data_IF_153421034430
#
_entry.id   IF_153421034430
#
_cell.length_a   1.000
_cell.length_b   1.000
_cell.length_c   1.000
_cell.angle_alpha   90.00
_cell.angle_beta   90.00
_cell.angle_gamma   90.00
#
_symmetry.space_group_name_H-M   'P 1'
#
loop_
_entity.id
_entity.type
_entity.pdbx_description
1 polymer ?
#
# COMPACT_ATOMS: atom_id res chain seq x y z
N UNK A 1 -15.90 13.89 -0.86
CA UNK A 1 -15.08 13.16 0.58
C UNK A 1 -13.56 12.74 -0.08
N UNK A 2 -13.28 12.92 1.00
CA UNK A 2 -11.45 12.80 0.94
C UNK A 2 -11.50 11.22 1.67
N UNK A 3 -10.94 9.99 0.98
CA UNK A 3 -11.19 8.97 1.59
C UNK A 3 -9.58 8.71 2.28
N UNK A 4 -10.49 8.39 3.52
CA UNK A 4 -9.36 8.29 4.59
C UNK A 4 -8.55 6.90 4.45
N UNK A 5 -7.40 6.77 4.40
CA UNK A 5 -6.71 5.09 4.40
C UNK A 5 -6.01 4.45 5.49
N UNK A 6 -5.76 5.83 6.36
CA UNK A 6 -5.17 5.32 7.34
C UNK A 6 -5.54 4.82 8.80
N UNK A 7 -4.98 3.51 9.18
CA UNK A 7 -6.18 2.82 10.31
C UNK A 7 -6.98 1.86 9.45
N UNK A 8 -6.73 1.29 8.36
CA UNK A 8 -7.58 0.45 7.70
C UNK A 8 -7.17 -1.00 7.30
N UNK A 9 -7.68 -1.71 7.47
CA UNK A 9 -7.08 -2.76 7.30
C UNK A 9 -6.80 -3.30 5.74
N UNK A 10 -5.81 -3.98 5.06
CA UNK A 10 -5.74 -4.00 4.01
C UNK A 10 -5.80 -5.79 4.13
N UNK A 11 -6.53 -6.08 3.03
CA UNK A 11 -7.09 -7.47 2.87
C UNK A 11 -6.90 -8.29 1.20
N UNK A 12 -6.37 -9.43 0.99
CA UNK A 12 -6.89 -9.63 -0.60
C UNK A 12 -7.66 -9.93 -1.05
N UNK A 13 -8.23 -10.29 -1.88
CA UNK A 13 -9.33 -10.50 -3.14
C UNK A 13 -10.57 -11.68 -2.00
N UNK A 14 -9.87 -12.91 -1.07
CA UNK A 14 -10.35 -13.35 -0.40
C UNK A 14 -10.96 -12.86 1.20
N UNK A 15 -10.30 -11.52 1.52
CA UNK A 15 -10.87 -11.10 2.86
C UNK A 15 -9.80 -11.46 3.56
N UNK A 16 -8.40 -12.14 3.17
CA UNK A 16 -7.77 -12.38 4.20
C UNK A 16 -6.39 -11.00 4.67
N UNK A 17 -6.03 -10.76 5.61
CA UNK A 17 -5.36 -10.00 6.65
C UNK A 17 -4.25 -10.06 5.32
N UNK A 18 -3.63 -8.96 4.81
CA UNK A 18 -2.21 -8.71 4.51
C UNK A 18 -1.67 -7.58 5.97
N UNK A 19 -2.19 -6.65 5.97
CA UNK A 19 -1.79 -6.06 6.98
C UNK A 19 -2.40 -4.79 7.30
N UNK A 20 -1.81 -3.89 8.39
CA UNK A 20 -2.94 -2.00 8.26
C UNK A 20 -2.01 -1.32 7.39
N UNK A 21 -2.68 -0.05 6.74
CA UNK A 21 -2.47 0.84 6.40
C UNK A 21 -1.85 1.83 7.59
N UNK A 22 -0.20 2.21 7.78
CA UNK A 22 0.51 3.06 8.42
C UNK A 22 0.36 4.35 8.06
N UNK A 23 0.75 4.53 6.83
CA UNK A 23 0.87 6.13 6.41
C UNK A 23 0.37 5.95 4.90
N UNK A 24 0.23 6.94 4.76
CA UNK A 24 -0.11 6.84 3.02
C UNK A 24 0.73 7.99 2.40
N UNK A 25 1.56 8.15 1.26
CA UNK A 25 2.44 9.10 0.24
C UNK A 25 1.19 9.75 -0.64
N UNK A 26 1.46 10.42 -0.93
CA UNK A 26 0.99 11.34 -1.82
C UNK A 26 1.74 12.14 -3.01
N UNK A 27 1.05 12.09 -3.85
CA UNK A 27 1.81 12.74 -5.15
C UNK A 27 1.80 14.60 -5.25
N UNK A 28 2.40 15.51 -6.18
CA UNK A 28 2.27 16.79 -6.20
C UNK A 28 1.17 17.55 -6.09
N UNK A 29 -0.36 16.82 -6.89
CA UNK A 29 -1.85 17.16 -6.53
C UNK A 29 -1.87 16.73 -5.46
N UNK A 30 -1.70 16.51 -4.57
CA UNK A 30 -2.16 15.78 -3.18
C UNK A 30 -3.32 14.69 -3.39
N UNK A 31 -2.71 13.86 -4.37
CA UNK A 31 -3.49 12.69 -4.74
C UNK A 31 -2.90 11.12 -3.91
N UNK A 32 -3.92 10.43 -3.11
CA UNK A 32 -2.89 9.30 -2.27
C UNK A 32 -2.68 8.01 -3.45
N UNK A 33 -1.52 7.86 -3.38
CA UNK A 33 -0.33 7.56 -5.10
C UNK A 33 0.23 5.96 -4.26
N UNK A 34 0.57 5.72 -2.57
CA UNK A 34 0.76 5.03 -2.60
C UNK A 34 0.44 4.37 -0.53
N UNK A 35 0.03 3.79 -0.46
CA UNK A 35 -0.10 3.02 0.97
C UNK A 35 1.21 2.40 1.52
N UNK A 36 1.41 2.75 2.91
CA UNK A 36 2.59 1.91 3.33
C UNK A 36 1.84 1.14 4.31
N UNK A 37 1.89 -0.39 4.67
CA UNK A 37 1.08 -1.31 5.15
C UNK A 37 1.76 -2.02 5.63
N UNK A 38 2.03 -1.70 7.45
CA UNK A 38 2.66 -2.70 8.40
C UNK A 38 1.82 -4.19 8.08
N UNK A 39 3.23 -5.07 7.99
CA UNK A 39 2.60 -6.10 7.64
C UNK A 39 2.39 -7.38 9.10
N UNK A 40 2.56 -6.29 10.08
CA UNK A 40 2.53 -6.85 11.90
C UNK A 40 3.96 -6.94 12.33
N UNK A 41 4.18 -7.53 13.84
CA UNK A 41 5.63 -7.56 14.56
C UNK A 41 6.33 -8.12 13.59
N UNK A 42 7.70 -7.64 14.08
CA UNK A 42 8.79 -7.91 13.51
C UNK A 42 9.08 -8.10 11.90
N UNK A 43 8.21 -7.55 11.36
CA UNK A 43 7.91 -7.70 9.61
C UNK A 43 8.37 -5.81 9.52
N UNK A 44 9.06 -5.63 8.31
CA UNK A 44 8.92 -4.19 7.66
C UNK A 44 8.15 -3.65 7.09
N UNK A 45 7.36 -2.30 7.16
CA UNK A 45 6.49 -2.24 6.52
C UNK A 45 6.86 -1.67 4.84
N UNK A 46 5.94 -1.95 4.18
CA UNK A 46 6.23 -2.20 2.04
C UNK A 46 5.07 -1.22 2.05
N UNK A 47 5.84 -0.48 0.63
CA UNK A 47 4.51 0.19 -0.06
C UNK A 47 3.37 -0.51 -0.80
N UNK A 48 2.38 -0.18 -1.23
CA UNK A 48 0.99 -0.98 -1.40
C UNK A 48 0.52 0.69 -2.81
N UNK A 49 0.95 -0.18 -4.17
CA UNK A 49 -0.23 1.26 -4.96
C UNK A 49 -1.73 1.51 -4.53
N UNK A 50 -1.96 2.46 -4.28
CA UNK A 50 -3.39 2.85 -3.73
C UNK A 50 -4.74 2.19 -5.06
N UNK A 51 -4.22 2.72 -6.36
CA UNK A 51 -5.04 2.38 -7.52
C UNK A 51 -5.09 0.68 -7.98
N UNK A 52 -4.20 -0.10 -7.06
CA UNK A 52 -4.20 -0.94 -7.37
C UNK A 52 -5.58 -1.93 -6.84
N UNK A 53 -6.10 -0.98 -5.34
CA UNK A 53 -7.78 -1.32 -4.37
C UNK A 53 -8.93 -1.01 -4.25
N UNK A 54 -9.44 -1.28 -3.29
CA UNK A 54 -10.62 0.11 -3.57
C UNK A 54 -10.83 -0.26 -2.07
N UNK A 55 -11.82 0.83 -1.23
CA UNK A 55 -12.45 0.44 0.09
C UNK A 55 -13.81 -0.01 0.05
N UNK A 56 -14.33 -0.49 1.06
CA UNK A 56 -15.31 -1.24 1.44
C UNK A 56 -16.21 -0.70 2.23
N UNK A 57 -17.63 -0.74 2.27
CA UNK A 57 -18.42 -0.13 3.04
C UNK A 57 -18.03 -0.53 4.82
N UNK A 58 -17.27 -1.36 5.13
CA UNK A 58 -16.61 -1.75 6.39
C UNK A 58 -15.17 -1.27 6.66
N UNK A 59 -14.70 -0.72 5.79
CA UNK A 59 -13.45 -0.01 5.86
C UNK A 59 -12.46 -1.13 5.66
N UNK A 60 -12.18 -1.72 4.78
CA UNK A 60 -11.10 -2.43 4.34
C UNK A 60 -10.70 -2.12 3.32
N UNK A 61 -9.23 -2.14 2.69
CA UNK A 61 -8.76 -1.65 1.96
C UNK A 61 -8.38 -3.10 1.14
N UNK A 62 -9.07 -3.61 0.18
CA UNK A 62 -8.93 -4.99 -0.59
C UNK A 62 -8.21 -4.39 -1.89
N UNK A 63 -7.05 -5.15 -2.03
CA UNK A 63 -6.47 -5.49 -2.88
C UNK A 63 -6.02 -7.23 -3.77
N UNK A 64 -5.93 -6.88 -5.04
CA UNK A 64 -5.78 -8.11 -6.08
C UNK A 64 -4.45 -9.01 -5.86
N UNK A 65 -3.85 -8.55 -4.72
CA UNK A 65 -2.37 -9.13 -4.04
C UNK A 65 -2.58 -9.85 -2.52
N UNK A 66 -1.98 -11.02 -2.66
CA UNK A 66 -1.64 -11.99 -1.81
C UNK A 66 -0.48 -11.19 -0.91
N UNK A 67 -0.64 -11.34 0.71
CA UNK A 67 0.64 -10.69 1.51
C UNK A 67 2.03 -11.37 1.17
N UNK A 68 2.17 -12.29 0.28
CA UNK A 68 3.67 -12.72 -0.54
C UNK A 68 4.11 -11.63 -1.07
N UNK A 69 3.48 -11.18 -2.26
CA UNK A 69 3.38 -10.21 -3.32
C UNK A 69 4.08 -8.51 -2.38
N UNK A 70 3.10 -8.47 -1.41
CA UNK A 70 3.46 -7.26 -0.79
C UNK A 70 4.54 -6.96 -0.20
N UNK A 71 4.93 -8.44 0.93
CA UNK A 71 5.95 -8.46 1.34
C UNK A 71 7.38 -8.29 0.53
N UNK A 72 7.22 -8.71 -0.63
CA UNK A 72 8.20 -9.16 -1.62
C UNK A 72 8.77 -7.54 -1.79
N UNK A 73 7.94 -6.61 -2.35
CA UNK A 73 7.86 -5.15 -2.49
C UNK A 73 8.90 -4.68 -1.87
N UNK A 74 9.41 -3.41 -2.55
CA UNK A 74 10.61 -2.24 -1.34
C UNK A 74 9.83 -1.91 -0.34
N UNK A 75 10.55 -1.98 1.03
CA UNK A 75 10.32 -1.34 2.14
C UNK A 75 9.89 -0.55 1.97
N UNK A 76 9.28 0.13 3.02
CA UNK A 76 8.89 1.46 3.66
C UNK A 76 10.13 1.99 4.67
N UNK A 77 10.87 2.99 3.91
CA UNK A 77 11.74 3.91 4.97
C UNK A 77 11.22 4.46 5.80
N UNK A 78 12.14 4.40 7.03
CA UNK A 78 11.30 4.97 8.33
C UNK A 78 10.67 6.30 8.45
N UNK A 79 11.48 6.98 7.41
CA UNK A 79 10.27 8.20 6.82
C UNK A 79 9.04 8.41 5.84
N UNK A 80 8.99 7.26 6.08
CA UNK A 80 8.12 6.99 4.73
C UNK A 80 7.94 8.19 3.28
N UNK A 81 8.95 8.16 3.04
CA UNK A 81 9.79 8.84 1.71
C UNK A 81 9.99 8.18 0.91
N UNK A 82 8.83 8.27 0.09
CA UNK A 82 9.14 7.57 -1.51
C UNK A 82 10.31 8.53 -2.66
N UNK A 83 11.31 7.73 -3.02
CA UNK A 83 12.42 8.45 -4.27
C UNK A 83 11.81 7.69 -5.34
N UNK A 84 12.51 8.74 -6.21
CA UNK A 84 12.23 8.02 -7.85
C UNK A 84 12.61 6.66 -8.03
N UNK A 85 14.05 6.48 -7.69
CA UNK A 85 14.28 5.02 -7.69
C UNK A 85 13.61 4.00 -7.39
N UNK A 86 12.40 4.41 -5.98
CA UNK A 86 12.12 3.22 -5.14
C UNK A 86 10.28 3.36 -5.95
N UNK A 87 10.27 4.55 -6.38
CA UNK A 87 8.87 4.42 -7.07
C UNK A 87 8.97 3.47 -8.88
N UNK A 88 10.22 3.20 -9.03
CA UNK A 88 10.28 3.56 -10.52
C UNK A 88 10.15 1.21 -10.16
N UNK A 89 11.04 1.23 -9.25
CA UNK A 89 11.07 -0.16 -8.79
C UNK A 89 9.47 -1.02 -8.04
N UNK A 90 8.96 -0.02 -7.55
CA UNK A 90 7.50 -0.36 -6.85
C UNK A 90 6.47 -0.41 -8.30
N UNK A 91 6.56 0.54 -9.36
CA UNK A 91 6.07 0.12 -9.94
C UNK A 91 6.56 -0.75 -10.85
N UNK A 92 7.67 -1.55 -10.97
CA UNK A 92 7.71 -2.88 -11.89
C UNK A 92 7.45 -4.07 -11.34
N UNK A 93 7.66 -3.83 -9.43
CA UNK A 93 7.00 -4.79 -9.23
C UNK A 93 5.75 -5.20 -9.03
N UNK A 94 4.72 -4.15 -8.73
CA UNK A 94 3.53 -4.26 -9.01
C UNK A 94 2.64 -4.34 -10.60
N UNK A 95 3.54 -4.31 -11.54
CA UNK A 95 3.28 -4.22 -12.94
C UNK A 95 2.58 -3.01 -13.40
N UNK A 96 2.60 -1.95 -12.86
CA UNK A 96 1.96 -1.14 -13.01
C UNK A 96 2.30 -0.70 -14.42
N UNK A 97 1.17 0.07 -15.33
CA UNK A 97 1.75 0.52 -16.59
C UNK A 97 1.67 1.90 -16.40
N UNK A 98 2.44 2.75 -16.44
CA UNK A 98 2.14 4.34 -16.70
C UNK A 98 1.28 5.00 -17.62
#
# INVERSE_FOLDING_TARGET
>A
MTTHYRGHDVVDAEHRLIGTISDVVYDEYGDAEWAVVDLGLLRSAHYLPISAGYMTAAGEFVVPFDKRVVKEAPRADRRHVLDEETAERLTRHYRLST
#
